data_IF_040443864148
#
_entry.id   IF_040443864148
#
_cell.length_a   1.000
_cell.length_b   1.000
_cell.length_c   1.000
_cell.angle_alpha   90.00
_cell.angle_beta   90.00
_cell.angle_gamma   90.00
#
_symmetry.space_group_name_H-M   'P 1'
#
loop_
_entity.id
_entity.type
_entity.pdbx_description
1 polymer ?
#
# COMPACT_ATOMS: atom_id res chain seq x y z
N UNK A 1 -15.12 -9.63 0.13
CA UNK A 1 -14.10 -9.04 -0.05
C UNK A 1 -13.80 -7.86 1.32
N UNK A 2 -12.81 -7.67 1.56
CA UNK A 2 -12.52 -6.24 2.44
C UNK A 2 -11.27 -5.81 1.87
N UNK A 3 -11.43 -4.09 2.13
CA UNK A 3 -10.21 -3.19 1.82
C UNK A 3 -9.75 -3.01 3.29
N UNK A 4 -8.18 -3.17 2.97
CA UNK A 4 -7.35 -2.82 4.02
C UNK A 4 -6.30 -2.42 3.88
N UNK A 5 -5.65 -1.10 4.38
CA UNK A 5 -4.76 -0.05 5.07
C UNK A 5 -3.95 -0.77 5.82
N UNK A 6 -2.02 -0.98 5.38
CA UNK A 6 -1.28 -1.06 5.94
C UNK A 6 -0.56 0.08 6.10
N UNK A 7 0.14 0.73 7.45
CA UNK A 7 0.93 1.23 7.35
C UNK A 7 1.71 1.28 8.79
N UNK A 8 3.10 1.98 8.11
CA UNK A 8 4.17 2.22 9.11
C UNK A 8 3.83 3.09 10.41
N UNK A 9 3.09 2.46 11.45
CA UNK A 9 2.30 3.79 12.81
C UNK A 9 3.84 4.07 13.47
N UNK A 10 4.86 3.68 13.49
CA UNK A 10 6.16 4.37 14.15
C UNK A 10 7.43 4.56 13.08
N UNK A 11 8.40 5.48 13.30
CA UNK A 11 8.89 5.92 12.42
C UNK A 11 10.24 5.01 12.37
N UNK A 12 10.48 4.00 13.18
CA UNK A 12 11.69 2.51 13.08
C UNK A 12 11.07 1.48 11.92
N UNK A 13 9.90 1.35 11.91
CA UNK A 13 8.96 0.83 10.75
C UNK A 13 8.94 1.22 9.71
N UNK A 14 9.07 2.20 9.19
CA UNK A 14 9.70 3.01 8.09
C UNK A 14 10.62 2.37 6.72
N UNK A 15 10.03 2.10 5.69
CA UNK A 15 10.47 1.85 4.34
C UNK A 15 11.56 2.85 4.13
N UNK A 16 12.39 2.62 3.87
CA UNK A 16 13.44 3.68 2.83
C UNK A 16 12.78 4.24 1.68
N UNK A 17 12.18 3.51 1.02
CA UNK A 17 11.65 4.15 -0.54
C UNK A 17 10.31 5.01 -0.21
N UNK A 18 9.94 5.28 1.14
CA UNK A 18 8.87 5.82 1.35
C UNK A 18 7.50 5.30 1.22
N UNK A 19 7.36 4.19 0.20
CA UNK A 19 5.88 3.26 0.24
C UNK A 19 5.56 2.67 1.94
N UNK A 20 5.51 3.51 2.75
CA UNK A 20 4.82 3.29 4.22
C UNK A 20 3.08 3.60 4.08
N UNK A 21 2.18 3.85 3.57
CA UNK A 21 0.86 3.33 3.41
C UNK A 21 0.58 2.35 1.83
N UNK A 22 0.20 1.36 2.28
CA UNK A 22 -0.29 0.78 1.36
C UNK A 22 -1.81 0.45 1.60
N UNK A 23 -2.45 0.13 0.53
CA UNK A 23 -3.97 -0.18 0.46
C UNK A 23 -4.37 -1.35 -0.60
N UNK A 24 -4.58 -2.47 -0.33
CA UNK A 24 -5.23 -3.87 -0.98
C UNK A 24 -6.58 -4.20 -0.15
N UNK A 25 -6.99 -4.76 -1.80
CA UNK A 25 -8.17 -5.54 -1.09
C UNK A 25 -7.94 -7.08 -0.82
N UNK A 26 -8.58 -8.17 0.13
CA UNK A 26 -8.58 -9.40 0.56
C UNK A 26 -9.83 -10.25 0.66
N UNK A 27 -9.78 -11.26 1.00
CA UNK A 27 -11.35 -12.32 1.22
C UNK A 27 -10.65 -12.14 3.07
N UNK A 28 -9.44 -12.09 3.49
CA UNK A 28 -9.29 -11.80 4.89
C UNK A 28 -7.91 -10.45 4.85
N UNK A 29 -7.07 -10.28 6.05
CA UNK A 29 -6.44 -9.11 6.53
C UNK A 29 -4.72 -10.01 5.52
N UNK A 30 -4.52 -10.89 6.35
CA UNK A 30 -3.48 -11.85 5.64
C UNK A 30 -3.28 -11.50 4.17
N UNK A 31 -4.38 -12.02 3.53
CA UNK A 31 -4.54 -12.05 1.53
C UNK A 31 -4.36 -10.82 1.42
N UNK A 32 -5.38 -9.79 1.98
CA UNK A 32 -4.63 -8.52 1.63
C UNK A 32 -3.55 -8.34 1.81
N UNK A 33 -2.73 -8.63 3.13
CA UNK A 33 -1.00 -8.34 2.65
C UNK A 33 -0.35 -8.93 1.81
N UNK A 34 -0.73 -10.31 1.47
CA UNK A 34 0.07 -11.03 0.46
C UNK A 34 -0.01 -9.66 -0.73
N UNK A 35 -0.85 -9.63 -1.10
CA UNK A 35 -1.66 -8.44 -2.62
C UNK A 35 -0.24 -7.41 -1.97
N UNK A 36 -0.67 -6.65 -1.39
CA UNK A 36 0.12 -5.30 -0.98
C UNK A 36 1.66 -5.77 -1.07
N UNK A 37 1.86 -6.61 -0.01
CA UNK A 37 3.37 -7.31 -0.43
C UNK A 37 4.24 -7.32 -1.66
N UNK A 38 2.94 -8.22 -2.65
CA UNK A 38 3.16 -8.61 -4.19
C UNK A 38 3.61 -7.66 -5.14
N UNK A 39 3.03 -6.09 -4.64
CA UNK A 39 2.70 -5.04 -5.21
C UNK A 39 4.17 -4.31 -5.50
N UNK A 40 4.82 -4.59 -3.96
CA UNK A 40 6.54 -4.09 -3.32
C UNK A 40 7.49 -4.89 -4.14
N UNK A 41 7.34 -6.43 -4.25
CA UNK A 41 7.93 -7.30 -4.60
C UNK A 41 8.91 -7.94 -3.36
N UNK A 42 8.57 -7.48 -1.96
CA UNK A 42 9.02 -7.87 -0.73
C UNK A 42 8.12 -9.00 0.00
N UNK A 43 8.14 -10.25 -0.20
CA UNK A 43 7.33 -10.78 1.05
C UNK A 43 7.82 -10.57 2.45
N UNK A 44 6.58 -10.47 3.85
CA UNK A 44 6.82 -10.77 4.46
C UNK A 44 7.20 -8.82 5.34
N UNK A 45 7.83 -8.21 3.88
CA UNK A 45 7.66 -6.45 4.53
C UNK A 45 7.07 -5.81 5.23
N UNK A 46 5.86 -6.55 5.08
CA UNK A 46 4.55 -5.43 6.12
C UNK A 46 4.62 -6.07 7.50
N UNK A 47 5.07 -7.19 7.34
CA UNK A 47 4.53 -7.92 8.66
C UNK A 47 4.59 -7.13 10.44
N UNK A 48 5.50 -6.04 10.32
CA UNK A 48 5.51 -4.90 11.04
C UNK A 48 4.70 -3.65 11.28
N UNK A 49 4.23 -3.86 10.16
CA UNK A 49 3.35 -2.54 9.67
C UNK A 49 1.69 -2.85 10.61
N UNK A 50 0.99 -1.84 10.97
CA UNK A 50 -0.36 -1.33 11.53
C UNK A 50 -1.40 -2.24 10.63
N UNK A 51 -2.14 -2.73 10.60
CA UNK A 51 -3.29 -3.03 9.76
C UNK A 51 -5.06 -2.80 10.26
N UNK A 52 -5.49 -1.78 9.07
CA UNK A 52 -6.89 -1.15 9.42
C UNK A 52 -7.58 -1.70 8.22
N UNK A 53 -8.95 -2.41 8.77
CA UNK A 53 -10.06 -2.85 7.62
C UNK A 53 -10.57 -1.41 7.42
N UNK A 54 -10.81 -0.77 6.07
CA UNK A 54 -11.53 0.01 5.99
C UNK A 54 -13.09 0.02 5.45
N UNK A 55 -13.65 0.44 6.57
CA UNK A 55 -15.12 0.65 6.49
C UNK A 55 -15.70 1.67 7.09
N UNK A 56 -17.28 1.83 7.74
CA UNK A 56 -18.33 2.71 7.95
C UNK A 56 -17.74 3.49 9.27
N UNK A 57 -16.82 2.75 10.00
CA UNK A 57 -16.09 3.21 11.25
C UNK A 57 -14.73 4.26 11.29
N UNK A 58 -14.19 4.16 10.23
CA UNK A 58 -13.04 5.02 9.48
C UNK A 58 -13.32 5.87 9.70
N UNK A 59 -12.63 6.63 10.44
CA UNK A 59 -12.37 8.41 10.24
C UNK A 59 -12.06 8.52 8.79
N UNK A 60 -12.02 9.70 8.31
CA UNK A 60 -11.10 10.42 7.48
C UNK A 60 -10.11 10.76 8.11
N UNK A 61 -9.32 10.44 6.85
CA UNK A 61 -7.58 10.48 7.11
C UNK A 61 -7.12 10.72 5.50
N UNK A 62 -5.97 11.44 5.21
CA UNK A 62 -5.13 11.96 4.40
C UNK A 62 -3.78 11.21 4.72
N UNK A 63 -3.07 10.90 4.03
CA UNK A 63 -1.61 10.51 3.50
C UNK A 63 -1.08 11.76 3.00
N UNK A 64 -0.09 12.40 3.63
CA UNK A 64 0.93 13.22 3.21
C UNK A 64 2.28 12.76 2.36
N UNK A 65 2.55 13.00 1.25
CA UNK A 65 3.46 12.46 0.33
C UNK A 65 3.29 12.61 -1.07
N UNK A 66 3.80 11.87 -1.78
CA UNK A 66 3.75 12.33 -3.06
C UNK A 66 2.30 11.05 -3.70
N UNK A 67 1.72 11.25 -4.88
CA UNK A 67 0.65 10.84 -5.24
C UNK A 67 0.80 9.23 -5.20
N UNK A 68 -0.33 8.66 -5.12
CA UNK A 68 -0.51 6.76 -5.32
C UNK A 68 0.12 6.19 -6.39
N UNK A 69 0.90 4.74 -6.34
CA UNK A 69 1.84 4.17 -6.69
C UNK A 69 0.56 3.03 -7.57
N UNK A 70 0.19 2.41 -8.66
CA UNK A 70 -0.30 1.29 -8.80
C UNK A 70 0.59 0.08 -8.84
N UNK A 71 0.00 -0.49 -8.99
CA UNK A 71 0.43 -2.11 -9.80
C UNK A 71 1.01 -2.18 -11.30
N UNK A 72 1.67 -3.16 -12.27
CA UNK A 72 2.00 -3.09 -13.08
C UNK A 72 0.04 -3.48 -13.96
N UNK A 73 -0.07 -2.73 -15.26
CA UNK A 73 -1.22 -3.12 -15.85
C UNK A 73 -2.57 -2.64 -15.48
N UNK A 74 -2.97 -1.66 -14.08
CA UNK A 74 -3.66 -0.94 -13.62
C UNK A 74 -4.53 0.20 -14.62
N UNK A 75 -5.25 0.21 -14.25
CA UNK A 75 -6.10 1.33 -15.23
C UNK A 75 -6.61 2.65 -14.42
N UNK A 76 -6.57 2.36 -13.20
CA UNK A 76 -6.73 3.73 -12.50
C UNK A 76 -6.20 4.60 -11.75
N UNK A 77 -5.10 4.19 -10.87
CA UNK A 77 -4.21 5.16 -10.52
C UNK A 77 -3.00 5.59 -11.79
N UNK A 78 -2.54 6.45 -11.21
CA UNK A 78 -1.24 6.65 -12.34
C UNK A 78 0.06 6.04 -12.51
N UNK A 79 0.38 5.58 -13.33
CA UNK A 79 1.41 4.67 -13.81
C UNK A 79 2.82 5.10 -13.49
N UNK A 80 3.10 6.09 -12.47
CA UNK A 80 4.00 6.71 -12.11
C UNK A 80 4.79 6.75 -10.70
N UNK A 81 6.23 6.23 -10.78
CA UNK A 81 6.75 5.83 -9.20
C UNK A 81 6.67 7.13 -8.97
N UNK A 82 7.31 7.12 -7.71
CA UNK A 82 7.61 8.29 -6.35
C UNK A 82 8.76 9.38 -7.28
N UNK A 83 9.77 8.33 -7.88
CA UNK A 83 10.56 9.33 -8.98
C UNK A 83 10.16 9.73 -9.43
N UNK A 84 9.03 9.92 -10.30
CA UNK A 84 8.73 10.20 -11.60
C UNK A 84 8.12 9.19 -12.75
N UNK A 85 9.42 8.71 -12.62
CA UNK A 85 9.16 7.34 -13.59
C UNK A 85 8.17 6.20 -13.67
N UNK A 86 8.11 6.16 -14.70
CA UNK A 86 6.64 4.77 -15.62
C UNK A 86 7.41 4.15 -14.74
N UNK A 87 6.46 2.72 -14.32
CA UNK A 87 6.32 1.68 -13.41
C UNK A 87 6.78 0.54 -14.75
N UNK A 88 7.76 0.23 -14.91
CA UNK A 88 8.27 -0.85 -15.56
C UNK A 88 7.33 -1.54 -16.43
N UNK A 89 7.01 -1.61 -17.72
CA UNK A 89 5.96 -2.54 -18.52
C UNK A 89 4.98 -1.57 -18.67
N UNK A 90 4.36 -0.67 -18.43
CA UNK A 90 3.31 0.51 -19.24
C UNK A 90 3.61 0.22 -20.15
#
# INVERSE_FOLDING_TARGET
MATFVFYADEPHKRRADGRNTLVAAGATEAAARAVAEALIRQPGALEAFAAVELGDSVPAFVVEGFGPVGSRGQSVWPGRTRGGDSLPGN
#
